data_IF_836255455410
#
_entry.id   IF_836255455410
#
_cell.length_a   1.000
_cell.length_b   1.000
_cell.length_c   1.000
_cell.angle_alpha   90.00
_cell.angle_beta   90.00
_cell.angle_gamma   90.00
#
_symmetry.space_group_name_H-M   'P 1'
#
loop_
_entity.id
_entity.type
_entity.pdbx_description
1 polymer ?
#
# COMPACT_ATOMS: atom_id res chain seq x y z
N UNK A 1 22.73 22.66 -23.24
CA UNK A 1 23.10 21.56 -24.44
C UNK A 1 23.86 20.66 -23.64
N UNK A 2 24.61 20.44 -22.33
CA UNK A 2 25.42 19.43 -22.02
C UNK A 2 24.96 18.55 -20.92
N UNK A 3 23.44 19.45 -20.42
CA UNK A 3 22.61 18.52 -19.09
C UNK A 3 21.92 17.44 -19.50
N UNK A 4 21.82 17.34 -20.88
CA UNK A 4 20.50 16.56 -21.79
C UNK A 4 21.33 15.03 -21.85
N UNK A 5 22.53 14.82 -21.67
CA UNK A 5 23.28 13.86 -22.01
C UNK A 5 24.13 13.32 -20.56
N UNK A 6 23.65 13.98 -19.67
CA UNK A 6 23.99 13.49 -18.24
C UNK A 6 22.60 12.76 -17.71
N UNK A 7 21.04 13.24 -18.19
CA UNK A 7 20.12 12.42 -17.64
C UNK A 7 19.89 10.90 -18.81
N UNK A 8 20.57 11.35 -19.92
CA UNK A 8 20.34 10.33 -20.70
C UNK A 8 20.92 8.91 -20.52
N UNK A 9 22.36 8.97 -19.65
CA UNK A 9 22.98 8.25 -18.92
C UNK A 9 22.66 7.62 -17.65
N UNK A 10 21.76 8.75 -16.73
CA UNK A 10 21.10 7.98 -15.80
C UNK A 10 19.99 6.94 -16.34
N UNK A 11 19.08 7.43 -17.08
CA UNK A 11 18.22 6.31 -17.64
C UNK A 11 18.32 4.99 -18.23
N UNK A 12 19.58 4.47 -18.77
CA UNK A 12 19.63 3.50 -19.62
C UNK A 12 21.21 2.85 -18.83
N UNK A 13 21.58 2.95 -17.81
CA UNK A 13 22.45 2.04 -17.43
C UNK A 13 22.21 0.77 -16.62
N UNK A 14 20.90 0.37 -16.54
CA UNK A 14 20.95 -1.01 -16.01
C UNK A 14 20.12 -2.22 -16.40
N UNK A 15 20.55 -2.01 -18.13
CA UNK A 15 20.18 -3.39 -19.09
C UNK A 15 21.62 -3.58 -19.16
N UNK A 16 21.73 -4.96 -18.51
CA UNK A 16 22.89 -6.25 -18.10
C UNK A 16 23.65 -5.61 -17.25
N UNK A 17 23.35 -5.15 -15.89
CA UNK A 17 24.69 -5.80 -15.39
C UNK A 17 24.57 -6.86 -14.49
N UNK A 18 25.31 -8.34 -15.03
CA UNK A 18 24.96 -9.49 -13.77
C UNK A 18 25.28 -8.79 -12.28
N UNK A 19 24.20 -8.74 -11.73
CA UNK A 19 24.04 -8.10 -10.09
C UNK A 19 25.02 -9.00 -9.38
N UNK A 20 26.35 -8.63 -9.28
CA UNK A 20 27.65 -8.76 -8.42
C UNK A 20 26.95 -8.20 -6.55
N UNK A 21 26.31 -8.48 -6.80
CA UNK A 21 25.43 -7.99 -5.10
C UNK A 21 23.49 -8.11 -4.96
N UNK A 22 23.05 -7.87 -3.47
CA UNK A 22 21.83 -8.21 -3.56
C UNK A 22 20.84 -6.97 -4.09
N UNK A 23 19.84 -8.11 -4.66
CA UNK A 23 19.23 -6.49 -5.74
C UNK A 23 18.07 -6.15 -4.64
N UNK A 24 18.54 -4.39 -5.25
CA UNK A 24 17.33 -3.62 -4.39
C UNK A 24 16.08 -3.09 -4.61
N UNK A 25 15.12 -3.59 -3.70
CA UNK A 25 13.48 -3.33 -4.57
C UNK A 25 13.10 -2.11 -3.57
N UNK A 26 12.95 -1.04 -4.07
CA UNK A 26 11.67 0.12 -3.34
C UNK A 26 10.38 -0.51 -3.16
N UNK A 27 9.88 -0.41 -2.51
CA UNK A 27 8.67 -0.90 -2.45
C UNK A 27 8.25 0.24 -1.68
N UNK A 28 6.48 1.24 -1.63
CA UNK A 28 5.62 1.96 -1.44
C UNK A 28 4.93 1.39 -0.72
N UNK A 29 4.30 1.20 0.51
CA UNK A 29 2.82 0.40 0.95
C UNK A 29 2.18 1.62 2.17
N UNK A 30 0.89 1.48 2.03
CA UNK A 30 -0.07 2.47 3.54
C UNK A 30 0.35 1.35 4.73
N UNK A 31 0.47 2.47 5.70
CA UNK A 31 0.58 1.82 6.84
C UNK A 31 0.06 0.36 7.50
N UNK A 32 -1.22 -0.03 7.30
CA UNK A 32 -2.05 -0.92 7.48
C UNK A 32 -1.50 -2.19 6.89
N UNK A 33 -1.35 -2.32 5.52
CA UNK A 33 -0.82 -3.38 4.68
C UNK A 33 0.97 -3.52 4.80
N UNK A 34 2.10 -2.00 5.32
CA UNK A 34 2.78 -2.36 5.95
C UNK A 34 3.32 -3.34 6.81
N UNK A 35 2.58 -2.84 7.62
CA UNK A 35 2.64 -3.26 9.50
C UNK A 35 1.93 -5.02 9.62
N UNK A 36 1.08 -5.05 9.04
CA UNK A 36 -0.13 -6.45 9.47
C UNK A 36 0.48 -7.13 8.42
N UNK A 37 0.70 -7.08 7.05
CA UNK A 37 0.37 -8.32 6.53
C UNK A 37 2.47 -8.14 5.44
N UNK A 38 3.14 -6.88 5.16
CA UNK A 38 4.29 -7.07 4.84
C UNK A 38 5.50 -7.60 5.52
N UNK A 39 5.50 -6.53 7.15
CA UNK A 39 6.24 -6.91 8.39
C UNK A 39 6.46 -8.00 8.63
N UNK A 40 5.33 -9.12 8.62
CA UNK A 40 5.56 -10.43 9.13
C UNK A 40 6.34 -11.68 7.85
N UNK A 41 6.10 -11.01 6.64
CA UNK A 41 6.77 -11.68 5.72
C UNK A 41 8.18 -11.19 4.97
N UNK A 42 8.58 -10.33 5.65
CA UNK A 42 9.89 -9.53 4.97
C UNK A 42 11.03 -10.33 4.98
N UNK A 43 11.13 -11.23 6.29
CA UNK A 43 12.14 -12.09 6.61
C UNK A 43 12.55 -12.94 4.84
N UNK A 44 11.00 -13.69 4.77
CA UNK A 44 11.06 -14.85 3.61
C UNK A 44 11.06 -14.24 2.04
N UNK A 45 10.64 -12.68 2.06
CA UNK A 45 11.05 -12.30 0.68
C UNK A 45 11.90 -11.89 0.91
N UNK A 46 12.86 -11.71 1.58
CA UNK A 46 14.64 -10.69 1.10
C UNK A 46 15.44 -12.19 1.48
N UNK A 47 14.77 -13.57 1.81
CA UNK A 47 16.14 -14.82 1.71
C UNK A 47 15.27 -15.64 0.70
N UNK A 48 14.66 -15.45 -0.07
CA UNK A 48 13.70 -15.85 -1.26
C UNK A 48 15.61 -16.51 -2.47
N UNK A 49 15.45 -17.66 -2.94
CA UNK A 49 16.91 -17.92 -4.12
C UNK A 49 17.30 -16.71 -4.49
N UNK A 50 16.57 -15.56 -5.40
CA UNK A 50 17.08 -14.51 -5.58
C UNK A 50 17.06 -13.51 -4.54
N UNK A 51 18.74 -13.66 -3.82
CA UNK A 51 18.91 -12.74 -2.25
C UNK A 51 18.01 -11.52 -2.97
N UNK A 52 17.23 -11.03 -2.01
CA UNK A 52 16.99 -9.40 -2.84
C UNK A 52 16.73 -8.64 -1.27
N UNK A 53 16.89 -6.94 -0.92
CA UNK A 53 16.55 -6.23 -0.03
C UNK A 53 16.08 -5.32 -0.05
N UNK A 54 14.70 -5.57 0.60
CA UNK A 54 13.37 -4.42 0.63
C UNK A 54 13.59 -3.06 1.22
N UNK A 55 13.79 -2.23 0.62
CA UNK A 55 13.62 -0.64 1.10
C UNK A 55 12.14 -0.19 1.05
N UNK A 56 12.01 0.08 2.32
CA UNK A 56 10.01 0.12 2.95
C UNK A 56 9.99 1.84 2.61
N UNK A 57 9.28 2.18 1.56
CA UNK A 57 8.05 3.69 1.98
C UNK A 57 7.06 3.62 2.33
N UNK A 58 6.51 4.18 3.83
CA UNK A 58 5.11 4.08 4.21
C UNK A 58 4.57 5.38 4.30
N UNK A 59 3.55 5.32 3.07
CA UNK A 59 2.76 6.09 3.22
C UNK A 59 1.63 6.31 2.34
N UNK A 60 0.57 7.16 3.13
CA UNK A 60 -0.61 7.24 2.54
C UNK A 60 -0.56 8.00 1.25
N UNK A 61 -0.10 8.69 1.03
CA UNK A 61 0.18 9.07 -0.58
C UNK A 61 -0.07 8.45 -1.47
N UNK A 62 -0.56 8.80 -2.42
CA UNK A 62 -0.69 8.40 -3.97
C UNK A 62 0.95 8.55 -4.45
N UNK A 63 2.28 7.96 -4.48
CA UNK A 63 3.51 8.32 -4.64
C UNK A 63 3.10 8.16 -6.44
N UNK A 64 4.17 8.92 -6.72
CA UNK A 64 4.23 8.95 -8.26
C UNK A 64 5.16 8.28 -8.46
N UNK A 65 5.31 5.99 -8.96
CA UNK A 65 6.57 6.04 -8.56
C UNK A 65 7.68 5.88 -9.59
N UNK A 66 7.32 6.80 -10.50
CA UNK A 66 8.47 6.76 -11.56
C UNK A 66 9.60 7.90 -11.10
N UNK A 67 8.69 8.98 -10.40
CA UNK A 67 9.74 10.59 -10.06
C UNK A 67 9.92 9.84 -8.72
N UNK A 68 9.63 9.49 -7.97
CA UNK A 68 9.90 8.89 -6.56
C UNK A 68 10.75 7.85 -6.14
N UNK A 69 11.34 7.41 -7.65
CA UNK A 69 12.04 6.28 -7.41
C UNK A 69 11.72 4.84 -6.65
N UNK A 70 10.44 4.25 -6.99
CA UNK A 70 9.68 3.10 -6.29
C UNK A 70 10.02 2.20 -7.20
N UNK A 71 9.98 1.40 -7.02
CA UNK A 71 10.32 0.46 -8.13
C UNK A 71 8.42 -0.61 -8.21
N UNK A 72 7.95 -1.20 -6.95
CA UNK A 72 6.36 -1.13 -6.72
C UNK A 72 5.41 -0.32 -5.68
N UNK A 73 4.56 -0.88 -5.34
CA UNK A 73 3.22 0.04 -4.79
C UNK A 73 2.33 -1.38 -4.00
N UNK A 74 2.13 -1.35 -3.01
CA UNK A 74 0.85 -2.17 -2.65
C UNK A 74 0.19 -1.12 -1.96
N UNK A 75 -0.78 -1.16 -2.43
CA UNK A 75 -2.12 -0.03 -1.95
C UNK A 75 -3.73 -0.69 -1.82
N UNK A 76 -4.18 -0.11 -1.35
CA UNK A 76 -5.58 -0.80 -1.55
C UNK A 76 -6.54 -0.08 -2.57
N UNK A 77 -7.17 -0.35 -3.04
CA UNK A 77 -7.72 0.08 -4.40
C UNK A 77 -8.08 -0.71 -5.54
N UNK A 78 -9.03 0.01 -6.82
CA UNK A 78 -9.62 -0.91 -7.74
C UNK A 78 -8.41 -1.37 -8.67
N UNK A 79 -7.25 -0.82 -8.83
CA UNK A 79 -5.96 -1.39 -9.53
C UNK A 79 -5.88 -0.44 -10.91
N UNK A 80 -6.61 0.13 -11.29
CA UNK A 80 -6.99 0.73 -12.27
C UNK A 80 -5.95 2.12 -12.54
N UNK A 81 -4.91 2.37 -12.13
CA UNK A 81 -4.11 3.47 -12.31
C UNK A 81 -3.55 3.53 -13.92
N UNK A 82 -4.05 4.67 -14.28
CA UNK A 82 -3.23 4.44 -15.97
C UNK A 82 -1.67 4.47 -16.06
N UNK A 83 -1.61 3.89 -16.97
CA UNK A 83 0.23 4.16 -17.33
C UNK A 83 0.78 2.58 -16.27
N UNK A 84 0.21 2.38 -15.52
CA UNK A 84 0.45 1.01 -14.25
C UNK A 84 0.30 -0.19 -14.92
N UNK A 85 0.28 -1.20 -14.36
CA UNK A 85 0.07 -2.71 -14.31
C UNK A 85 -0.18 -2.83 -12.71
N UNK A 86 -1.20 -3.09 -12.34
CA UNK A 86 -1.97 -3.55 -11.38
C UNK A 86 -2.01 -5.27 -11.06
N UNK A 87 -1.79 -5.17 -10.10
CA UNK A 87 -1.83 -7.11 -9.59
C UNK A 87 -2.26 -6.89 -8.58
N UNK A 88 -3.74 -7.65 -8.03
CA UNK A 88 -4.61 -7.70 -6.73
C UNK A 88 -4.04 -8.67 -6.08
N UNK A 89 -3.48 -8.65 -5.01
CA UNK A 89 -3.24 -9.79 -4.15
C UNK A 89 -3.87 -10.32 -3.12
N UNK A 90 -4.76 -9.38 -2.39
CA UNK A 90 -5.99 -10.42 -1.53
C UNK A 90 -6.99 -9.12 -1.51
N UNK A 91 -8.43 -9.49 -1.15
CA UNK A 91 -9.60 -8.58 -0.80
C UNK A 91 -9.51 -8.17 0.69
N UNK A 92 -9.67 -7.04 0.78
CA UNK A 92 -10.01 -6.13 2.40
C UNK A 92 -11.52 -5.91 2.62
N UNK A 93 -12.03 -6.42 4.03
CA UNK A 93 -13.04 -6.44 4.40
C UNK A 93 -12.83 -5.15 5.42
N UNK A 94 -13.51 -4.03 4.63
CA UNK A 94 -13.59 -3.03 5.91
C UNK A 94 -15.14 -3.12 6.64
N UNK A 95 -15.40 -3.03 8.13
CA UNK A 95 -16.48 -2.96 8.55
C UNK A 95 -16.23 -2.46 10.33
N UNK A 96 -17.10 -1.52 10.77
CA UNK A 96 -17.26 -1.45 11.88
C UNK A 96 -17.23 -2.19 13.25
N UNK A 97 -16.75 -1.63 14.07
CA UNK A 97 -15.80 -2.56 15.52
C UNK A 97 -16.28 -1.30 16.43
N UNK A 98 -16.59 -2.07 18.15
CA UNK A 98 -17.30 -1.44 18.98
C UNK A 98 -16.61 -2.44 20.11
N UNK A 99 -16.66 -1.73 21.30
CA UNK A 99 -16.37 -3.08 22.67
C UNK A 99 -17.42 -3.78 22.98
N UNK A 100 -16.98 -4.69 23.18
CA UNK A 100 -18.01 -5.94 23.16
C UNK A 100 -19.77 -5.78 24.32
N UNK A 101 -19.42 -4.30 24.65
CA UNK A 101 -20.45 -4.14 25.59
C UNK A 101 -21.21 -3.19 25.09
N UNK A 102 -20.84 -2.12 24.21
CA UNK A 102 -21.21 -1.34 22.66
C UNK A 102 -22.15 -1.68 22.00
N UNK A 103 -21.20 -2.96 21.82
CA UNK A 103 -21.66 -3.74 20.37
C UNK A 103 -22.69 -4.62 20.53
N UNK A 104 -23.53 -5.03 21.85
CA UNK A 104 -24.23 -5.90 22.39
C UNK A 104 -25.62 -4.67 22.73
N UNK A 105 -25.61 -3.75 23.32
CA UNK A 105 -26.80 -2.07 23.26
C UNK A 105 -26.87 -2.18 21.77
N UNK A 106 -25.74 -1.95 20.85
CA UNK A 106 -26.51 -1.44 19.35
C UNK A 106 -27.37 -2.96 18.30
N UNK A 107 -26.92 -3.83 19.01
CA UNK A 107 -27.62 -5.17 18.15
C UNK A 107 -27.31 -5.25 17.12
N UNK A 108 -28.31 -6.46 16.57
CA UNK A 108 -28.12 -6.34 14.87
C UNK A 108 -29.07 -5.44 14.31
N UNK A 109 -29.36 -5.51 13.01
CA UNK A 109 -30.37 -5.08 11.74
C UNK A 109 -29.66 -3.76 10.99
N UNK A 110 -30.36 -2.68 10.91
CA UNK A 110 -29.69 -1.52 9.71
C UNK A 110 -28.89 -0.99 10.04
N UNK A 111 -27.78 -1.04 9.05
CA UNK A 111 -26.46 0.19 9.48
C UNK A 111 -26.90 1.19 9.93
N UNK A 112 -28.27 2.00 9.63
CA UNK A 112 -28.55 3.51 10.27
C UNK A 112 -28.55 3.59 11.37
N UNK A 113 -28.83 2.52 12.32
CA UNK A 113 -28.66 2.52 13.49
C UNK A 113 -27.26 3.34 14.43
N UNK A 114 -26.15 3.11 13.79
CA UNK A 114 -24.86 3.44 13.88
C UNK A 114 -24.35 4.96 14.07
N UNK A 115 -25.41 5.78 13.25
CA UNK A 115 -25.65 6.90 13.36
C UNK A 115 -25.81 8.08 14.40
N UNK A 116 -26.90 6.65 15.42
CA UNK A 116 -26.70 7.29 16.93
C UNK A 116 -26.03 7.02 17.70
N UNK A 117 -24.97 6.91 17.50
CA UNK A 117 -23.38 7.16 18.40
C UNK A 117 -22.36 7.91 17.52
N UNK A 118 -21.32 8.34 18.50
CA UNK A 118 -20.27 8.86 17.71
C UNK A 118 -19.59 7.75 16.75
N UNK A 119 -19.01 8.26 15.74
CA UNK A 119 -18.24 7.56 15.04
C UNK A 119 -16.73 7.61 14.49
N UNK A 120 -16.31 6.90 14.89
CA UNK A 120 -14.56 7.21 15.11
C UNK A 120 -13.82 6.82 13.61
N UNK A 121 -13.14 7.58 13.33
CA UNK A 121 -12.92 7.93 12.04
C UNK A 121 -11.45 8.82 11.96
N UNK A 122 -10.65 8.30 10.87
CA UNK A 122 -9.22 8.80 10.75
C UNK A 122 -9.22 10.04 10.32
N UNK A 123 -8.50 10.86 9.18
CA UNK A 123 -8.60 12.12 8.90
C UNK A 123 -9.63 12.41 7.92
N UNK A 124 -10.57 11.59 7.41
CA UNK A 124 -11.77 11.96 6.64
C UNK A 124 -12.92 10.56 7.19
N UNK A 125 -14.45 10.89 6.91
CA UNK A 125 -15.33 10.15 7.29
C UNK A 125 -15.62 9.19 5.75
N UNK A 126 -14.55 9.42 4.45
CA UNK A 126 -15.13 8.58 3.22
C UNK A 126 -15.86 6.88 3.80
N UNK A 127 -14.31 6.40 4.51
CA UNK A 127 -14.52 4.44 5.24
C UNK A 127 -16.22 4.34 5.59
N UNK A 128 -16.85 5.61 6.24
CA UNK A 128 -18.27 5.36 6.93
C UNK A 128 -19.42 5.54 5.73
N UNK A 129 -18.90 6.56 4.54
CA UNK A 129 -19.71 7.14 3.65
C UNK A 129 -19.83 5.57 2.96
N UNK A 130 -18.53 4.96 2.68
CA UNK A 130 -18.40 4.15 1.34
C UNK A 130 -19.02 2.54 2.19
N UNK A 131 -18.99 2.37 3.29
CA UNK A 131 -19.82 1.61 4.04
C UNK A 131 -21.02 1.62 4.46
N UNK A 132 -21.74 2.92 4.54
CA UNK A 132 -22.66 3.21 4.70
C UNK A 132 -24.31 3.11 3.49
N UNK A 133 -23.05 3.01 2.03
CA UNK A 133 -24.22 3.38 1.20
C UNK A 133 -24.69 2.05 0.13
#
# INVERSE_FOLDING_TARGET
RTTEAFALISVNSDRWVEPRGTAVVRLASIPSVSGLWLMPRMAVLENNPTKLRIVLDVDNRQADLADEGIDLSVRCGRGRIPGRVSVQLFEEQIFPIASPELAKEIGRGDPARLLKYPLINDSDASGWRAWLA
#
